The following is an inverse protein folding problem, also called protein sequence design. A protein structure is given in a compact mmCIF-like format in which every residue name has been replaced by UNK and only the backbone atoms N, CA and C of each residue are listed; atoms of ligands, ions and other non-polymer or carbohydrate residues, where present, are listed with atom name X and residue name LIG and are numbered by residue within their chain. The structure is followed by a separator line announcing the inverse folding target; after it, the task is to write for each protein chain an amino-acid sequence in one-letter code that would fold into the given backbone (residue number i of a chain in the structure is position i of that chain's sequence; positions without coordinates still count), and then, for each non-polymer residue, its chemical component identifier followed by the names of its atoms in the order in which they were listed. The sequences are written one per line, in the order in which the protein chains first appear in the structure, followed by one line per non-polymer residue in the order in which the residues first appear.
data_IF_146993207428
#
_entry.id   IF_146993207428
#
_cell.length_a   1.000
_cell.length_b   1.000
_cell.length_c   1.000
_cell.angle_alpha   90.00
_cell.angle_beta   90.00
_cell.angle_gamma   90.00
#
_symmetry.space_group_name_H-M   'P 1'
#
loop_
_entity.id
_entity.type
_entity.pdbx_description
1 polymer ?
#
# COMPACT_ATOMS: atom_id res chain seq x y z
N UNK A 1 -9.79 9.98 -73.20
CA UNK A 1 -10.25 10.48 -73.53
C UNK A 1 -11.82 10.64 -72.93
N UNK A 2 -12.17 11.59 -71.77
CA UNK A 2 -13.62 12.25 -71.60
C UNK A 2 -13.35 12.65 -69.96
N UNK A 3 -12.77 14.07 -70.21
CA UNK A 3 -13.07 15.39 -69.02
C UNK A 3 -14.09 15.34 -68.96
N UNK A 4 -15.09 15.55 -67.63
CA UNK A 4 -16.27 16.16 -66.97
C UNK A 4 -15.97 16.94 -66.01
N UNK A 5 -15.99 18.07 -65.69
CA UNK A 5 -16.32 19.12 -65.00
C UNK A 5 -16.56 19.49 -63.98
N UNK A 6 -16.23 19.82 -62.69
CA UNK A 6 -16.18 20.64 -61.38
C UNK A 6 -17.87 20.80 -61.86
N UNK A 7 -18.16 20.69 -60.87
CA UNK A 7 -19.27 21.77 -60.26
C UNK A 7 -19.46 21.94 -58.46
N UNK A 8 -18.88 22.78 -58.16
CA UNK A 8 -18.78 23.71 -56.92
C UNK A 8 -20.41 23.63 -56.39
N UNK A 9 -21.06 23.00 -55.18
CA UNK A 9 -21.83 23.56 -54.52
C UNK A 9 -21.66 23.20 -52.84
N UNK A 10 -21.13 24.38 -52.76
CA UNK A 10 -21.42 25.05 -51.03
C UNK A 10 -22.01 24.75 -50.43
N UNK A 11 -22.17 24.06 -49.28
CA UNK A 11 -23.40 24.13 -48.39
C UNK A 11 -22.50 24.07 -47.01
N UNK A 12 -22.81 25.51 -46.92
CA UNK A 12 -22.53 25.83 -45.18
C UNK A 12 -23.83 25.50 -44.62
N UNK A 13 -23.49 24.23 -43.90
CA UNK A 13 -24.46 23.52 -42.33
C UNK A 13 -23.95 24.04 -41.14
N UNK A 14 -24.10 25.19 -40.80
CA UNK A 14 -23.75 25.31 -39.20
C UNK A 14 -23.58 24.08 -38.49
N UNK A 15 -22.65 23.83 -38.13
CA UNK A 15 -21.91 23.03 -36.65
C UNK A 15 -22.15 23.55 -35.89
N UNK A 16 -23.99 22.56 -35.29
CA UNK A 16 -23.61 23.10 -33.83
C UNK A 16 -22.62 22.19 -33.24
N UNK A 17 -21.68 22.68 -32.65
CA UNK A 17 -20.82 21.70 -31.54
C UNK A 17 -21.57 22.10 -30.66
N UNK A 18 -22.49 21.08 -30.18
CA UNK A 18 -22.91 20.69 -29.14
C UNK A 18 -21.94 20.50 -28.18
N UNK A 19 -21.20 21.30 -27.39
CA UNK A 19 -20.72 21.01 -26.60
C UNK A 19 -20.85 20.37 -25.28
N UNK A 20 -21.15 19.29 -25.34
CA UNK A 20 -21.51 17.96 -24.11
C UNK A 20 -20.41 18.16 -23.09
N UNK A 21 -21.36 19.43 -22.06
CA UNK A 21 -20.93 19.64 -21.07
C UNK A 21 -20.62 17.80 -19.74
N UNK A 22 -19.48 17.13 -20.53
CA UNK A 22 -19.48 16.01 -19.34
C UNK A 22 -19.79 16.81 -17.66
N UNK A 23 -20.27 17.08 -17.48
CA UNK A 23 -20.48 16.92 -15.47
C UNK A 23 -20.09 15.87 -15.26
N UNK A 24 -18.51 15.90 -14.96
CA UNK A 24 -17.46 14.86 -14.43
C UNK A 24 -18.97 14.39 -12.94
N UNK A 25 -19.11 13.92 -13.13
CA UNK A 25 -20.18 13.20 -11.98
C UNK A 25 -18.72 13.32 -11.05
N UNK A 26 -18.36 13.93 -9.90
CA UNK A 26 -17.31 14.00 -9.33
C UNK A 26 -17.81 13.44 -7.47
N UNK A 27 -19.02 12.38 -7.78
CA UNK A 27 -19.52 11.47 -6.83
C UNK A 27 -19.19 10.16 -7.26
N UNK A 28 -17.60 9.91 -7.48
CA UNK A 28 -16.99 8.34 -7.70
C UNK A 28 -17.46 7.92 -6.12
N UNK A 29 -17.25 6.51 -6.22
CA UNK A 29 -17.54 5.57 -4.94
C UNK A 29 -16.42 6.06 -3.70
N UNK A 30 -17.47 6.59 -2.54
CA UNK A 30 -16.39 6.79 -1.35
C UNK A 30 -15.87 5.01 -0.96
N UNK A 31 -14.48 5.40 -0.85
CA UNK A 31 -13.40 4.45 -0.67
C UNK A 31 -13.42 4.44 1.04
N UNK A 32 -14.25 3.74 1.60
CA UNK A 32 -13.94 3.47 2.76
C UNK A 32 -12.52 3.06 3.40
N UNK A 33 -11.52 3.18 4.40
CA UNK A 33 -10.12 2.88 4.37
C UNK A 33 -10.61 1.57 5.57
N UNK A 34 -10.36 0.19 5.34
CA UNK A 34 -10.57 -0.90 6.27
C UNK A 34 -9.62 -0.64 7.79
N UNK A 35 -10.36 0.16 8.38
CA UNK A 35 -9.73 0.04 10.02
C UNK A 35 -9.82 -0.33 10.85
N UNK A 36 -9.09 -1.15 11.32
CA UNK A 36 -9.40 -2.19 12.56
C UNK A 36 -8.68 -1.21 13.80
N UNK A 37 -10.03 -0.77 14.95
CA UNK A 37 -9.90 -0.11 15.95
C UNK A 37 -8.97 -1.26 17.04
N UNK A 38 -8.23 -0.59 17.55
CA UNK A 38 -7.76 -1.69 18.78
C UNK A 38 -8.24 -1.56 19.99
N UNK A 39 -8.80 -2.32 21.17
CA UNK A 39 -9.16 -2.00 22.50
C UNK A 39 -7.68 -2.48 23.02
N UNK A 40 -7.27 -1.45 24.42
CA UNK A 40 -6.35 -2.10 25.31
C UNK A 40 -6.41 -3.26 25.63
N UNK A 41 -5.16 -3.91 25.25
CA UNK A 41 -4.62 -5.02 25.85
C UNK A 41 -4.66 -6.07 23.89
N UNK A 42 -5.10 -5.35 23.21
CA UNK A 42 -5.30 -6.25 21.93
C UNK A 42 -4.35 -6.38 21.44
N UNK A 43 -3.75 -7.34 20.66
CA UNK A 43 -2.77 -7.66 19.97
C UNK A 43 -2.79 -7.02 18.64
N UNK A 44 -1.92 -5.91 17.53
CA UNK A 44 -1.72 -5.83 16.01
C UNK A 44 -1.55 -7.20 15.35
N UNK A 45 -2.36 -6.89 14.62
CA UNK A 45 -2.27 -8.01 13.59
C UNK A 45 -0.79 -8.69 13.24
N UNK A 46 -0.48 -9.43 12.81
CA UNK A 46 0.74 -9.94 12.11
C UNK A 46 0.63 -9.72 10.51
N UNK A 47 1.71 -8.72 10.89
CA UNK A 47 1.74 -7.69 8.66
C UNK A 47 3.41 -7.84 8.83
N UNK A 48 3.65 -7.74 7.26
CA UNK A 48 4.55 -7.53 7.00
C UNK A 48 4.98 -5.65 7.12
N UNK A 49 3.83 -5.08 6.89
CA UNK A 49 3.61 -3.68 7.46
C UNK A 49 2.50 -3.56 8.14
N UNK A 50 2.50 -2.50 9.20
CA UNK A 50 1.39 -2.36 10.25
C UNK A 50 1.36 -0.89 9.84
N UNK A 51 0.43 0.28 9.32
CA UNK A 51 0.10 1.15 9.85
C UNK A 51 -0.72 1.85 11.36
N UNK A 52 -0.10 2.41 12.20
CA UNK A 52 -0.79 2.71 13.31
C UNK A 52 -1.50 4.48 13.06
N UNK A 53 -2.38 4.74 13.13
CA UNK A 53 -3.38 5.83 13.36
C UNK A 53 -3.65 5.89 14.60
N UNK A 54 -3.06 7.05 15.37
CA UNK A 54 -3.67 7.52 16.88
C UNK A 54 -4.26 9.22 16.49
N UNK A 55 -5.37 8.82 16.87
CA UNK A 55 -6.43 10.44 16.92
C UNK A 55 -5.89 10.89 17.83
N UNK A 56 -6.61 12.39 17.82
CA UNK A 56 -6.50 13.17 18.86
C UNK A 56 -7.17 12.61 20.10
N UNK A 57 -8.56 12.72 19.29
CA UNK A 57 -10.05 12.62 20.13
C UNK A 57 -11.32 11.51 19.22
N UNK A 58 -11.78 11.52 20.00
CA UNK A 58 -12.98 10.72 18.86
C UNK A 58 -13.73 11.34 18.10
N UNK A 59 -13.76 12.96 18.42
CA UNK A 59 -14.05 13.58 17.42
C UNK A 59 -13.10 14.03 16.12
N UNK A 60 -11.85 13.62 16.99
CA UNK A 60 -11.12 14.09 15.42
C UNK A 60 -10.82 12.86 14.35
N UNK A 61 -10.91 11.61 15.03
CA UNK A 61 -11.53 10.11 14.48
C UNK A 61 -12.74 10.50 12.88
N UNK A 62 -13.66 10.83 13.55
CA UNK A 62 -14.95 10.73 12.30
C UNK A 62 -14.68 12.07 11.42
N UNK A 63 -14.14 13.10 12.10
CA UNK A 63 -14.16 14.29 10.76
C UNK A 63 -12.68 13.67 9.26
N UNK A 64 -11.75 12.97 10.17
CA UNK A 64 -10.50 12.25 9.33
C UNK A 64 -10.67 12.04 8.16
N UNK A 65 -9.97 13.15 7.05
CA UNK A 65 -10.07 12.62 5.84
C UNK A 65 -9.36 11.17 5.67
N UNK A 66 -8.42 10.51 7.13
CA UNK A 66 -7.69 8.77 7.07
C UNK A 66 -8.83 7.84 6.53
N UNK A 67 -10.59 8.06 7.28
CA UNK A 67 -11.24 7.43 6.81
C UNK A 67 -11.72 7.26 5.40
N UNK A 68 -11.09 8.28 4.36
CA UNK A 68 -11.57 7.88 3.40
C UNK A 68 -10.17 8.55 2.09
N UNK A 69 -9.68 6.90 2.11
CA UNK A 69 -8.37 6.57 0.79
C UNK A 69 -8.45 6.14 0.13
N UNK A 70 -8.36 6.01 -1.15
CA UNK A 70 -8.40 5.15 -2.22
C UNK A 70 -6.98 4.18 -2.32
N UNK A 71 -6.17 5.20 -1.45
CA UNK A 71 -4.63 4.80 -1.73
C UNK A 71 -4.36 4.06 -0.72
N UNK A 72 -4.71 4.23 0.37
CA UNK A 72 -4.86 2.91 1.92
C UNK A 72 -5.77 2.18 1.94
N UNK A 73 -7.06 2.09 1.37
CA UNK A 73 -7.65 1.02 0.95
C UNK A 73 -7.25 0.19 -0.07
N UNK A 74 -6.38 0.41 -0.64
CA UNK A 74 -5.27 -0.52 -2.18
C UNK A 74 -4.06 -1.08 -1.51
N UNK A 75 -3.46 0.07 -0.21
CA UNK A 75 -2.79 -0.79 0.76
C UNK A 75 -2.90 -1.81 1.47
N UNK A 76 -4.16 -2.06 2.02
CA UNK A 76 -5.04 -2.91 2.54
C UNK A 76 -4.71 -3.99 2.15
N UNK A 77 -5.06 -4.28 0.76
CA UNK A 77 -5.37 -5.43 -0.15
C UNK A 77 -3.83 -5.97 -0.65
N UNK A 78 -2.48 -4.91 0.21
CA UNK A 78 -1.10 -5.36 -0.33
C UNK A 78 -0.89 -5.95 1.10
N UNK A 79 -1.40 -6.53 2.26
CA UNK A 79 -1.22 -7.36 3.02
C UNK A 79 -0.70 -5.65 4.27
N UNK A 80 -1.02 -4.20 4.11
CA UNK A 80 -0.95 -3.58 4.71
C UNK A 80 -1.91 -3.36 5.87
N UNK A 81 -1.56 -3.86 7.15
CA UNK A 81 -2.54 -3.77 8.71
C UNK A 81 -2.73 -2.10 8.61
N UNK A 82 -3.65 -2.11 8.71
CA UNK A 82 -4.57 -0.81 9.19
C UNK A 82 -5.44 -0.63 10.61
N UNK A 83 -4.19 0.22 11.53
CA UNK A 83 -4.77 -0.10 12.66
C UNK A 83 -4.98 1.38 13.40
N UNK A 84 -5.87 1.11 14.58
CA UNK A 84 -6.68 2.72 15.10
C UNK A 84 -6.35 2.48 16.26
N UNK A 85 -5.23 3.20 16.88
CA UNK A 85 -5.27 2.61 18.49
C UNK A 85 -6.03 4.24 18.90
N UNK A 86 -6.43 4.04 20.40
CA UNK A 86 -7.25 4.86 20.93
C UNK A 86 -6.30 6.06 21.71
N UNK A 87 -6.73 6.97 21.68
CA UNK A 87 -6.06 8.02 22.47
C UNK A 87 -6.13 7.76 23.87
N UNK A 88 -6.57 6.78 24.63
CA UNK A 88 -6.80 6.24 25.89
C UNK A 88 -5.47 5.21 26.14
N UNK A 89 -5.61 4.37 25.05
CA UNK A 89 -4.56 3.31 25.32
C UNK A 89 -2.88 4.05 25.57
N UNK A 90 -2.51 4.54 26.70
CA UNK A 90 -1.14 4.95 26.73
C UNK A 90 -0.40 4.05 26.54
N UNK A 91 -0.43 2.74 26.96
CA UNK A 91 0.74 2.07 26.77
C UNK A 91 1.36 1.79 25.75
N UNK A 92 0.06 1.69 24.15
CA UNK A 92 0.58 1.68 23.18
C UNK A 92 1.32 2.81 22.63
N UNK A 93 0.50 3.62 22.97
CA UNK A 93 1.10 5.57 22.69
C UNK A 93 2.59 5.60 23.30
N UNK A 94 3.09 4.84 24.36
CA UNK A 94 4.34 5.21 25.14
C UNK A 94 5.04 4.29 24.29
N UNK A 95 4.91 2.88 24.00
CA UNK A 95 5.62 1.90 23.20
C UNK A 95 5.76 2.60 22.11
N UNK A 96 4.86 3.07 20.59
CA UNK A 96 5.63 3.65 19.89
C UNK A 96 6.14 5.13 20.01
N UNK A 97 6.24 5.57 21.05
CA UNK A 97 7.23 6.78 21.15
C UNK A 97 6.88 7.87 20.68
N UNK A 98 5.59 8.00 20.93
CA UNK A 98 4.56 9.37 20.09
C UNK A 98 3.43 10.06 21.04
N UNK A 99 3.85 9.97 22.70
CA UNK A 99 3.14 10.40 23.51
C UNK A 99 3.47 11.94 23.42
N UNK A 100 2.43 13.00 23.50
CA UNK A 100 2.05 14.83 23.14
C UNK A 100 2.24 15.17 21.88
N UNK A 101 2.27 13.40 20.93
CA UNK A 101 2.39 14.28 19.06
C UNK A 101 0.98 13.92 18.79
N UNK A 102 -0.11 13.70 19.22
CA UNK A 102 -1.74 13.36 18.60
C UNK A 102 -1.84 14.74 17.46
N UNK A 103 -2.51 14.77 16.85
CA UNK A 103 -3.08 13.16 16.21
C UNK A 103 -1.55 12.61 15.23
N UNK A 104 -1.87 11.27 15.20
CA UNK A 104 -0.02 10.58 14.25
C UNK A 104 -0.29 9.34 13.55
N UNK A 105 0.35 9.54 12.75
CA UNK A 105 0.72 8.04 11.86
C UNK A 105 2.22 7.75 12.00
N UNK A 106 2.43 6.54 12.54
CA UNK A 106 3.07 5.26 12.84
C UNK A 106 3.09 4.23 11.52
N UNK A 107 4.50 4.20 10.87
CA UNK A 107 4.49 2.73 10.42
C UNK A 107 5.56 2.17 10.79
N UNK A 108 4.86 0.64 11.31
CA UNK A 108 6.26 -0.35 11.27
C UNK A 108 5.88 -1.37 10.88
N UNK A 109 7.69 -1.95 10.46
CA UNK A 109 7.53 -3.17 10.18
C UNK A 109 7.48 -4.62 10.47
N UNK A 110 7.07 -5.29 10.02
CA UNK A 110 6.77 -7.27 10.20
C UNK A 110 7.96 -7.21 11.55
N UNK A 111 8.62 -6.47 11.85
CA UNK A 111 9.95 -7.26 12.42
C UNK A 111 9.32 -6.23 14.20
N UNK A 112 8.89 -5.54 14.32
CA UNK A 112 8.28 -4.49 15.26
C UNK A 112 9.19 -3.18 15.19
N UNK A 113 9.33 -2.51 13.98
CA UNK A 113 10.67 -1.37 13.93
C UNK A 113 10.37 -0.61 13.96
N UNK A 114 10.27 0.92 14.19
CA UNK A 114 9.75 1.50 13.52
C UNK A 114 10.01 2.42 12.20
N UNK A 115 9.38 2.18 10.82
CA UNK A 115 9.56 3.00 9.58
C UNK A 115 9.80 4.32 9.32
N UNK A 116 8.97 4.76 10.37
CA UNK A 116 8.78 6.27 9.66
C UNK A 116 7.39 6.86 10.84
N UNK A 117 7.14 8.05 10.96
CA UNK A 117 5.65 8.33 11.38
C UNK A 117 5.49 9.88 10.65
N UNK A 118 4.09 10.35 10.20
CA UNK A 118 3.44 11.63 10.36
C UNK A 118 2.81 12.07 11.65
N UNK A 119 3.72 13.20 11.73
CA UNK A 119 3.28 14.22 13.28
C UNK A 119 1.82 15.05 12.48
N UNK A 120 0.99 15.36 13.39
CA UNK A 120 -0.27 16.18 12.67
C UNK A 120 0.81 17.91 12.01
N UNK A 121 0.18 18.46 11.58
CA UNK A 121 0.32 20.02 10.94
C UNK A 121 -0.94 20.59 11.33
N UNK A 122 -0.98 22.14 12.57
CA UNK A 122 -2.05 22.24 12.66
C UNK A 122 -3.10 21.70 13.34
N UNK A 123 -2.97 20.58 14.13
CA UNK A 123 -3.92 19.95 14.91
C UNK A 123 -4.34 18.68 13.88
N UNK A 124 -4.01 18.42 12.13
CA UNK A 124 -4.37 17.73 11.86
C UNK A 124 -3.20 16.83 11.18
N UNK A 125 -4.12 15.40 10.25
CA UNK A 125 -3.22 14.44 9.75
C UNK A 125 -3.63 14.59 8.26
N UNK A 126 -2.21 15.14 7.58
CA UNK A 126 -2.83 15.44 6.14
C UNK A 126 -2.82 13.64 5.29
N UNK A 127 -3.57 13.54 4.91
CA UNK A 127 -4.09 12.13 4.49
C UNK A 127 -2.88 11.98 3.01
N UNK A 128 -2.30 12.39 2.30
CA UNK A 128 -1.49 12.50 1.57
C UNK A 128 0.04 12.54 2.07
N UNK A 129 0.08 12.78 3.22
CA UNK A 129 1.70 12.33 3.74
C UNK A 129 1.39 11.28 4.21
N UNK A 130 0.41 10.65 5.11
CA UNK A 130 0.68 9.47 5.38
C UNK A 130 0.48 8.08 4.11
N UNK A 131 -0.17 8.40 2.97
CA UNK A 131 -0.35 7.60 2.03
C UNK A 131 1.21 7.91 1.03
N UNK A 132 1.73 8.70 1.18
CA UNK A 132 3.38 8.91 0.86
C UNK A 132 4.56 8.43 1.87
N UNK A 133 3.97 8.26 3.10
CA UNK A 133 5.42 7.41 4.11
C UNK A 133 4.89 5.70 3.20
N UNK A 134 3.60 5.41 3.43
CA UNK A 134 3.28 3.99 3.47
C UNK A 134 3.58 3.87 1.47
N UNK A 135 3.54 4.45 0.74
CA UNK A 135 3.71 3.97 -0.70
C UNK A 135 5.32 4.08 -0.65
N UNK A 136 5.97 4.89 -0.39
CA UNK A 136 7.71 5.31 -0.26
C UNK A 136 8.34 4.20 0.50
N UNK A 137 7.82 3.48 1.49
CA UNK A 137 7.77 2.19 2.20
C UNK A 137 7.66 0.77 1.51
N UNK A 138 6.37 1.12 0.70
CA UNK A 138 6.31 0.30 -0.67
C UNK A 138 7.37 0.05 -1.57
N UNK A 139 7.85 0.52 -2.05
CA UNK A 139 8.89 1.31 -3.34
C UNK A 139 10.37 0.72 -2.60
N UNK A 140 10.28 1.00 -1.25
CA UNK A 140 11.70 0.48 -0.75
C UNK A 140 12.01 -0.90 -0.64
N UNK A 141 10.87 -1.39 -0.22
CA UNK A 141 10.73 -2.83 0.18
C UNK A 141 11.14 -3.72 -1.51
N UNK A 142 9.81 -3.14 -2.05
CA UNK A 142 10.42 -3.62 -3.64
C UNK A 142 11.58 -3.55 -4.09
N UNK A 143 12.13 -2.62 -3.98
CA UNK A 143 13.96 -2.77 -4.24
C UNK A 143 14.42 -3.54 -3.63
N UNK A 144 14.25 -4.09 -2.91
CA UNK A 144 15.40 -4.88 -1.57
C UNK A 144 15.08 -5.90 -1.83
N UNK A 145 13.42 -6.64 -2.57
CA UNK A 145 13.22 -7.70 -2.89
C UNK A 145 13.88 -7.85 -4.14
N UNK A 146 14.14 -7.05 -5.14
CA UNK A 146 15.09 -7.09 -6.08
C UNK A 146 16.49 -7.44 -6.17
N UNK A 147 17.09 -6.79 -5.13
CA UNK A 147 18.51 -7.03 -4.34
C UNK A 147 18.46 -8.48 -4.06
N UNK A 148 17.72 -9.34 -3.56
CA UNK A 148 17.76 -10.25 -2.59
C UNK A 148 17.75 -11.11 -3.45
N UNK A 149 16.46 -11.24 -4.72
CA UNK A 149 16.30 -11.96 -5.67
C UNK A 149 17.95 -12.04 -6.95
N UNK A 150 18.43 -11.13 -6.82
CA UNK A 150 19.41 -11.45 -7.46
C UNK A 150 20.74 -11.87 -7.10
N UNK A 151 20.55 -11.74 -5.83
CA UNK A 151 21.69 -12.12 -4.41
C UNK A 151 21.54 -13.44 -4.75
N UNK A 152 20.47 -14.04 -4.58
CA UNK A 152 20.02 -15.28 -4.09
C UNK A 152 20.36 -16.27 -5.86
N UNK A 153 19.90 -15.70 -6.83
CA UNK A 153 20.55 -15.99 -8.09
C UNK A 153 21.76 -15.91 -8.39
N UNK A 154 23.03 -15.33 -7.51
CA UNK A 154 24.10 -15.26 -7.79
C UNK A 154 25.00 -16.34 -6.64
N UNK A 155 24.20 -16.49 -5.47
CA UNK A 155 24.39 -17.15 -4.58
C UNK A 155 24.27 -18.92 -4.94
N UNK A 156 22.84 -19.01 -5.75
CA UNK A 156 22.82 -20.39 -6.20
C UNK A 156 24.15 -20.78 -7.49
N UNK A 157 24.78 -19.71 -8.33
CA UNK A 157 25.14 -19.92 -9.15
C UNK A 157 26.75 -20.19 -9.15
N UNK A 158 26.73 -19.53 -8.00
CA UNK A 158 28.45 -20.07 -7.07
C UNK A 158 28.14 -21.56 -6.35
N UNK A 159 27.08 -21.84 -6.24
CA UNK A 159 26.90 -23.34 -5.94
C UNK A 159 26.54 -23.54 -4.16
N UNK A 160 25.93 -22.19 -3.75
CA UNK A 160 25.81 -21.67 -2.78
C UNK A 160 24.24 -22.09 -2.62
N UNK A 161 24.08 -23.42 -2.39
CA UNK A 161 22.62 -23.38 -2.73
C UNK A 161 21.64 -23.06 -0.86
N UNK A 162 21.82 -23.77 -0.03
CA UNK A 162 21.73 -23.27 1.05
C UNK A 162 21.41 -21.83 1.45
N UNK A 163 22.29 -20.70 1.19
CA UNK A 163 22.38 -19.29 0.88
C UNK A 163 21.11 -18.88 -0.43
N UNK A 164 21.32 -19.60 -0.97
CA UNK A 164 20.18 -19.10 -2.23
C UNK A 164 18.69 -19.36 -1.54
N UNK A 165 18.38 -20.93 -1.27
CA UNK A 165 17.31 -21.36 -0.71
C UNK A 165 16.71 -20.77 0.88
N UNK A 166 18.00 -20.05 1.63
CA UNK A 166 17.51 -18.82 2.55
C UNK A 166 16.64 -17.92 2.19
N UNK A 167 17.69 -17.22 1.30
CA UNK A 167 17.28 -15.84 0.78
C UNK A 167 15.88 -16.12 -0.10
N UNK A 168 15.77 -16.90 -1.33
CA UNK A 168 14.37 -17.11 -1.76
C UNK A 168 13.31 -17.40 -0.67
N UNK A 169 13.50 -17.74 0.28
CA UNK A 169 12.48 -18.04 1.07
C UNK A 169 11.72 -16.40 1.98
N UNK A 170 12.62 -16.18 2.25
CA UNK A 170 12.16 -14.98 2.81
C UNK A 170 11.41 -13.56 1.77
N UNK A 171 12.09 -14.26 0.69
CA UNK A 171 11.40 -13.25 -0.19
C UNK A 171 9.81 -13.94 -1.00
N UNK A 172 9.41 -15.46 -0.95
CA UNK A 172 8.69 -15.81 -0.95
C UNK A 172 7.26 -15.62 0.71
N UNK A 173 7.66 -15.20 1.32
CA UNK A 173 7.52 -14.67 2.77
C UNK A 173 6.44 -13.33 2.57
N UNK A 174 7.15 -12.51 2.20
CA UNK A 174 6.39 -11.24 1.44
C UNK A 174 5.80 -11.37 -0.11
N UNK A 175 4.93 -12.53 0.01
CA UNK A 175 4.48 -12.64 -1.42
C UNK A 175 2.93 -11.73 -1.44
N UNK A 176 2.38 -11.65 -0.18
CA UNK A 176 1.40 -10.09 -0.28
C UNK A 176 1.50 -9.61 -0.73
N UNK A 177 2.84 -8.50 0.11
CA UNK A 177 2.74 -7.62 -0.30
C UNK A 177 3.84 -6.82 -1.92
N UNK A 178 4.42 -8.07 -2.40
CA UNK A 178 5.07 -8.12 -3.77
C UNK A 178 5.03 -9.73 -4.67
N UNK A 179 3.60 -9.75 -4.63
CA UNK A 179 3.18 -10.93 -5.34
C UNK A 179 4.18 -11.48 -6.66
N UNK A 180 4.26 -10.51 -7.34
CA UNK A 180 5.38 -10.23 -8.63
C UNK A 180 6.81 -11.30 -7.96
N UNK A 181 7.62 -11.03 -7.33
CA UNK A 181 8.50 -11.09 -6.37
C UNK A 181 8.27 -12.67 -5.84
N UNK A 182 7.12 -12.59 -4.90
CA UNK A 182 7.25 -14.02 -4.48
C UNK A 182 7.02 -14.86 -5.93
N UNK A 183 6.41 -15.12 -6.59
CA UNK A 183 5.99 -15.69 -7.73
C UNK A 183 7.34 -15.93 -8.17
N UNK A 184 8.15 -14.87 -8.24
CA UNK A 184 9.31 -15.25 -8.77
C UNK A 184 10.23 -16.32 -7.85
N UNK A 185 10.89 -15.94 -6.62
CA UNK A 185 11.42 -16.61 -5.76
C UNK A 185 10.76 -18.38 -5.55
N UNK A 186 9.31 -18.50 -5.92
CA UNK A 186 8.56 -19.53 -6.05
C UNK A 186 9.18 -20.33 -6.86
N UNK A 187 9.73 -19.73 -8.01
CA UNK A 187 9.88 -20.49 -9.53
C UNK A 187 11.44 -20.91 -8.97
N UNK A 188 12.02 -20.39 -8.47
CA UNK A 188 13.68 -20.59 -8.33
C UNK A 188 13.75 -21.73 -7.35
N UNK A 189 12.70 -21.44 -6.07
CA UNK A 189 13.17 -22.09 -4.92
C UNK A 189 12.53 -24.02 -5.48
N UNK A 190 11.48 -23.98 -6.20
CA UNK A 190 11.07 -25.26 -7.63
C UNK A 190 12.19 -25.12 -7.88
N UNK A 191 13.16 -25.09 -8.80
CA UNK A 191 14.30 -25.20 -9.78
C UNK A 191 15.48 -25.95 -8.33
N UNK A 192 15.28 -25.56 -7.64
CA UNK A 192 16.16 -26.44 -6.40
C UNK A 192 15.54 -27.46 -5.91
N UNK A 193 14.13 -28.02 -5.95
CA UNK A 193 14.06 -28.76 -5.33
C UNK A 193 13.09 -28.66 -4.44
N UNK A 194 12.87 -27.52 -4.02
CA UNK A 194 11.87 -26.67 -2.90
C UNK A 194 10.75 -26.24 -2.85
N UNK A 195 9.61 -27.13 -2.70
CA UNK A 195 8.55 -26.46 -2.55
C UNK A 195 7.89 -25.45 -1.84
N UNK A 196 7.87 -24.70 -2.02
CA UNK A 196 7.24 -23.12 -1.56
C UNK A 196 5.70 -23.40 -0.95
N UNK A 197 5.84 -23.84 -0.13
CA UNK A 197 4.30 -23.85 0.89
C UNK A 197 3.35 -22.99 1.21
N UNK A 198 2.24 -22.81 0.96
CA UNK A 198 1.53 -21.12 1.17
C UNK A 198 1.33 -21.68 2.73
N UNK A 199 2.39 -20.44 2.98
CA UNK A 199 1.99 -20.84 4.85
C UNK A 199 0.62 -20.06 5.08
N UNK A 200 -0.18 -20.86 5.77
CA UNK A 200 -1.69 -20.30 5.81
C UNK A 200 -1.27 -19.38 7.03
N UNK A 201 -2.38 -18.01 6.25
CA UNK A 201 -1.92 -17.18 7.42
C UNK A 201 -3.73 -17.37 7.53
N UNK A 202 -3.31 -17.59 9.39
CA UNK A 202 -4.58 -17.45 10.13
C UNK A 202 -5.36 -16.22 9.63
N UNK A 203 -6.44 -16.68 8.86
CA UNK A 203 -7.74 -15.98 8.82
C UNK A 203 -8.28 -15.46 10.34
N UNK A 204 -7.61 -13.85 10.42
CA UNK A 204 -8.03 -13.36 11.70
C UNK A 204 -9.65 -12.90 11.43
#
# INVERSE_FOLDING_TARGET
MRVVWVRLAAAVGLGLLAVIAVADDLTGPVSFVPWKVLMPGDSPARAPLTLFWIPASSDDFKHSELLFSRSLTSFATQCVALHVIRADDAAMIDKLGVAGALPVAVLVGGDGKQLGKVINERGSLRVSAVERLVRDQLRTRDSDLDSQLDEARRKALAGDREAAVATYKLVWEQRCVAPRKGREAQRELKKLGIVAEETVAVRH
#
